data_IF_429042629906
#
_entry.id   IF_429042629906
#
_cell.length_a   1.000
_cell.length_b   1.000
_cell.length_c   1.000
_cell.angle_alpha   90.00
_cell.angle_beta   90.00
_cell.angle_gamma   90.00
#
_symmetry.space_group_name_H-M   'P 1'
#
loop_
_entity.id
_entity.type
_entity.pdbx_description
1 polymer ?
#
# COMPACT_ATOMS: atom_id res chain seq x y z
N UNK A 1 -13.57 -70.03 25.75
CA UNK A 1 -12.66 -69.24 25.02
C UNK A 1 -13.49 -67.65 24.18
N UNK A 2 -12.93 -66.91 24.51
CA UNK A 2 -13.33 -65.22 24.06
C UNK A 2 -12.66 -64.57 22.97
N UNK A 3 -13.81 -64.39 22.32
CA UNK A 3 -14.18 -63.69 21.03
C UNK A 3 -13.65 -62.55 21.43
N UNK A 4 -12.64 -61.58 21.37
CA UNK A 4 -12.34 -60.39 21.86
C UNK A 4 -13.06 -59.72 20.26
N UNK A 5 -13.67 -58.77 20.89
CA UNK A 5 -14.50 -57.35 19.57
C UNK A 5 -13.54 -56.29 19.92
N UNK A 6 -12.63 -56.08 18.63
CA UNK A 6 -11.82 -55.00 18.63
C UNK A 6 -12.83 -54.10 17.91
N UNK A 7 -12.94 -52.62 18.47
CA UNK A 7 -13.89 -51.80 18.33
C UNK A 7 -12.71 -50.46 17.51
N UNK A 8 -12.47 -50.32 16.51
CA UNK A 8 -11.65 -49.50 16.46
C UNK A 8 -12.45 -48.37 16.25
N UNK A 9 -12.34 -47.09 17.70
CA UNK A 9 -12.86 -45.60 17.55
C UNK A 9 -11.90 -45.10 17.10
N UNK A 10 -12.09 -44.51 15.60
CA UNK A 10 -11.20 -43.49 14.95
C UNK A 10 -11.91 -42.03 15.57
N UNK A 11 -10.75 -41.61 16.73
CA UNK A 11 -11.08 -40.28 17.12
C UNK A 11 -10.48 -39.65 15.99
N UNK A 12 -11.69 -38.77 15.12
CA UNK A 12 -11.34 -37.52 14.54
C UNK A 12 -11.01 -36.11 15.56
N UNK A 13 -9.86 -36.05 15.84
CA UNK A 13 -9.10 -34.86 16.26
C UNK A 13 -9.40 -33.75 15.20
N UNK A 14 -10.37 -33.36 15.07
CA UNK A 14 -10.59 -32.01 14.51
C UNK A 14 -9.87 -30.84 15.29
N UNK A 15 -8.75 -30.21 14.18
CA UNK A 15 -8.13 -29.78 14.83
C UNK A 15 -8.24 -28.50 14.81
N UNK A 16 -9.46 -27.79 15.38
CA UNK A 16 -10.17 -26.28 15.16
C UNK A 16 -8.53 -25.53 15.29
N UNK A 17 -7.34 -25.31 14.41
CA UNK A 17 -7.27 -24.24 14.26
C UNK A 17 -8.21 -22.90 14.41
N UNK A 18 -8.73 -22.59 14.93
CA UNK A 18 -9.14 -20.92 15.35
C UNK A 18 -8.18 -20.11 14.71
N UNK A 19 -8.00 -19.20 13.40
CA UNK A 19 -7.52 -18.60 12.90
C UNK A 19 -8.73 -17.69 13.54
N UNK A 20 -8.22 -16.85 14.70
CA UNK A 20 -9.19 -15.43 14.45
C UNK A 20 -9.16 -14.96 13.18
N UNK A 21 -10.07 -14.94 12.12
CA UNK A 21 -10.38 -14.48 11.19
C UNK A 21 -10.97 -13.19 11.48
N UNK A 22 -10.30 -12.06 11.03
CA UNK A 22 -10.52 -10.64 11.00
C UNK A 22 -11.98 -10.14 10.57
N UNK A 23 -12.42 -10.88 9.81
CA UNK A 23 -13.91 -11.14 9.19
C UNK A 23 -14.05 -12.45 9.82
N UNK A 24 -15.48 -12.41 10.62
CA UNK A 24 -16.36 -13.16 11.24
C UNK A 24 -17.46 -13.16 10.27
N UNK A 25 -17.73 -14.89 9.71
CA UNK A 25 -18.91 -14.80 8.91
C UNK A 25 -18.47 -14.95 7.52
N UNK A 26 -17.61 -14.32 6.96
CA UNK A 26 -17.44 -14.40 5.65
C UNK A 26 -17.42 -16.08 5.21
N UNK A 27 -18.24 -15.95 4.14
CA UNK A 27 -18.32 -17.48 3.33
C UNK A 27 -17.21 -17.59 2.06
N UNK A 28 -16.83 -19.21 1.99
CA UNK A 28 -15.97 -19.65 0.68
C UNK A 28 -17.02 -20.13 -0.59
N UNK A 29 -18.53 -19.11 -0.34
CA UNK A 29 -19.45 -19.40 -1.69
C UNK A 29 -19.35 -18.47 -2.31
N UNK A 30 -19.48 -18.45 -3.88
CA UNK A 30 -19.49 -17.08 -4.88
C UNK A 30 -20.33 -16.13 -4.49
N UNK A 31 -19.91 -14.77 -3.97
CA UNK A 31 -20.87 -13.57 -3.68
C UNK A 31 -21.04 -12.68 -5.26
N UNK A 32 -22.17 -12.66 -5.42
CA UNK A 32 -22.41 -11.56 -6.84
C UNK A 32 -22.29 -10.13 -6.16
N UNK A 33 -21.76 -9.33 -5.93
CA UNK A 33 -21.34 -8.10 -5.21
C UNK A 33 -22.62 -7.00 -6.61
N UNK A 34 -22.41 -7.31 -7.61
CA UNK A 34 -23.11 -6.71 -8.62
C UNK A 34 -24.75 -6.88 -8.59
N UNK A 35 -25.15 -7.74 -7.40
CA UNK A 35 -26.78 -7.66 -6.97
C UNK A 35 -26.57 -6.54 -5.97
N UNK A 36 -25.64 -6.20 -5.54
CA UNK A 36 -25.69 -5.15 -3.86
C UNK A 36 -25.27 -4.14 -4.44
N UNK A 37 -25.90 -3.18 -3.22
CA UNK A 37 -25.90 -2.06 -3.69
C UNK A 37 -24.65 -1.37 -2.99
N UNK A 38 -23.50 -0.52 -3.77
CA UNK A 38 -22.07 -0.65 -3.22
C UNK A 38 -21.72 0.72 -1.98
N UNK A 39 -21.80 0.11 -0.56
CA UNK A 39 -22.02 1.12 0.33
C UNK A 39 -20.59 1.57 0.59
N UNK A 40 -20.62 3.24 1.02
CA UNK A 40 -18.91 3.84 0.95
C UNK A 40 -18.36 2.93 2.52
N UNK A 41 -17.36 2.63 2.31
CA UNK A 41 -16.43 2.18 3.15
C UNK A 41 -16.20 3.40 4.21
N UNK A 42 -16.54 4.46 4.08
CA UNK A 42 -16.71 4.98 5.65
C UNK A 42 -18.15 5.66 5.58
N UNK A 43 -18.83 6.10 6.50
CA UNK A 43 -18.70 5.29 8.20
C UNK A 43 -18.25 3.99 8.23
N UNK A 44 -17.63 3.59 9.28
CA UNK A 44 -17.55 1.96 9.37
C UNK A 44 -18.35 1.46 9.24
N UNK A 45 -18.27 0.09 7.67
CA UNK A 45 -19.80 -0.88 8.11
C UNK A 45 -19.41 -1.72 9.45
N UNK A 46 -20.85 -2.15 9.62
CA UNK A 46 -20.83 -3.49 10.79
C UNK A 46 -20.65 -4.79 9.70
N UNK A 47 -19.79 -5.67 9.76
CA UNK A 47 -19.17 -6.88 8.77
C UNK A 47 -20.63 -8.17 8.95
N UNK A 48 -21.13 -8.06 10.15
CA UNK A 48 -22.28 -9.05 10.51
C UNK A 48 -23.42 -8.85 9.35
N UNK A 49 -23.47 -7.23 9.16
CA UNK A 49 -25.09 -6.56 8.32
C UNK A 49 -24.65 -6.30 7.28
N UNK A 50 -23.66 -6.86 6.42
CA UNK A 50 -23.63 -6.29 4.88
C UNK A 50 -22.48 -7.44 4.54
N UNK A 51 -22.48 -7.66 3.56
CA UNK A 51 -21.53 -8.50 2.69
C UNK A 51 -19.92 -8.18 2.76
N UNK A 52 -19.26 -8.28 3.62
CA UNK A 52 -17.58 -7.97 3.41
C UNK A 52 -17.15 -8.22 2.40
N UNK A 53 -17.30 -9.29 1.59
CA UNK A 53 -16.71 -9.54 0.56
C UNK A 53 -17.28 -8.77 -0.76
N UNK A 54 -17.82 -7.97 -1.11
CA UNK A 54 -18.63 -6.83 -1.62
C UNK A 54 -19.03 -5.25 -1.13
N UNK A 55 -18.25 -5.08 0.38
CA UNK A 55 -17.79 -4.05 0.99
C UNK A 55 -17.17 -4.06 1.97
N UNK A 56 -16.33 -2.64 1.80
CA UNK A 56 -14.82 -2.48 2.12
C UNK A 56 -15.12 -2.20 4.01
N UNK A 57 -14.89 -3.38 4.89
CA UNK A 57 -15.78 -3.16 6.29
C UNK A 57 -14.53 -2.82 7.16
N UNK A 58 -13.66 -2.56 6.64
CA UNK A 58 -12.14 -2.96 7.71
C UNK A 58 -11.30 -1.39 7.64
N UNK A 59 -10.73 -0.83 6.58
CA UNK A 59 -9.78 -0.46 6.34
C UNK A 59 -10.13 0.79 5.42
N UNK A 60 -11.55 1.21 5.79
CA UNK A 60 -12.02 2.10 4.39
C UNK A 60 -11.80 3.70 4.08
N UNK A 61 -10.37 3.89 4.76
CA UNK A 61 -10.29 4.82 4.44
C UNK A 61 -8.76 4.35 3.34
N UNK A 62 -8.90 4.70 1.84
CA UNK A 62 -7.79 4.46 1.31
C UNK A 62 -6.51 4.99 1.10
N UNK A 63 -5.44 4.08 0.99
CA UNK A 63 -4.14 5.82 0.87
C UNK A 63 -3.49 4.87 -0.50
N UNK A 64 -3.31 5.76 -1.67
CA UNK A 64 -2.73 5.67 -2.72
C UNK A 64 -1.27 6.17 -2.46
N UNK A 65 0.16 5.75 -2.29
CA UNK A 65 1.16 5.94 -1.92
C UNK A 65 1.92 6.14 -2.66
N UNK A 66 3.12 7.46 -2.70
CA UNK A 66 4.04 7.01 -3.83
C UNK A 66 5.35 8.04 -2.99
N UNK A 67 6.67 7.15 -3.60
CA UNK A 67 7.47 7.44 -3.46
C UNK A 67 8.50 8.47 -4.56
N UNK A 68 8.86 9.44 -3.94
CA UNK A 68 10.27 10.31 -4.70
C UNK A 68 11.52 9.73 -4.70
N UNK A 69 12.26 8.82 -4.97
CA UNK A 69 13.63 8.28 -4.43
C UNK A 69 14.90 8.99 -5.96
N UNK A 70 15.58 9.21 -5.57
CA UNK A 70 16.50 9.76 -6.42
C UNK A 70 17.94 8.83 -6.25
N UNK A 71 17.98 7.31 -5.68
CA UNK A 71 18.48 6.69 -5.73
C UNK A 71 17.84 5.27 -5.28
N UNK A 72 18.41 3.61 -5.83
CA UNK A 72 17.81 2.88 -5.55
C UNK A 72 18.83 2.09 -4.45
N UNK A 73 20.09 2.56 -4.21
CA UNK A 73 20.80 1.25 -3.74
C UNK A 73 21.08 -0.05 -4.13
N UNK A 74 20.76 -0.12 -5.47
CA UNK A 74 20.89 -1.54 -6.27
C UNK A 74 21.28 -0.86 -7.49
N UNK A 75 21.36 0.13 -7.86
CA UNK A 75 21.83 0.26 -9.33
C UNK A 75 22.81 -0.47 -10.12
N UNK A 76 23.60 -1.02 -8.81
CA UNK A 76 24.44 -2.19 -9.65
C UNK A 76 23.96 -3.50 -9.82
N UNK A 77 22.64 -3.78 -9.26
CA UNK A 77 22.18 -5.15 -9.95
C UNK A 77 21.16 -4.52 -11.36
N UNK A 78 20.81 -3.12 -11.63
CA UNK A 78 20.19 -2.99 -12.84
C UNK A 78 18.66 -2.40 -11.91
N UNK A 79 18.61 -2.43 -10.82
CA UNK A 79 17.48 -1.94 -10.23
C UNK A 79 17.05 0.04 -10.33
N UNK A 80 16.20 0.12 -11.54
CA UNK A 80 16.54 1.55 -11.96
C UNK A 80 15.49 2.40 -11.71
N UNK A 81 14.99 3.05 -11.31
CA UNK A 81 13.61 4.53 -11.26
C UNK A 81 13.48 4.71 -12.40
N UNK A 82 12.02 4.67 -12.51
CA UNK A 82 11.73 5.24 -13.95
C UNK A 82 11.95 7.01 -14.08
N UNK A 83 12.33 7.37 -15.05
CA UNK A 83 12.60 8.98 -15.67
C UNK A 83 10.88 9.73 -15.46
N UNK A 84 10.58 10.88 -15.56
CA UNK A 84 9.53 11.97 -15.43
C UNK A 84 8.15 10.50 -14.71
N UNK A 85 8.17 10.06 -13.70
CA UNK A 85 7.77 9.61 -12.85
C UNK A 85 7.57 9.47 -11.32
N UNK A 86 7.17 9.51 -9.99
CA UNK A 86 6.96 9.10 -8.98
C UNK A 86 6.72 7.45 -9.35
N UNK A 87 7.21 6.73 -8.01
CA UNK A 87 7.57 5.80 -8.47
C UNK A 87 5.88 5.19 -6.99
N UNK A 88 5.64 3.85 -7.28
CA UNK A 88 4.59 3.06 -6.68
C UNK A 88 4.90 3.01 -4.93
N UNK A 89 4.69 3.32 -3.68
CA UNK A 89 4.76 3.07 -2.52
C UNK A 89 4.26 1.89 -2.37
N UNK A 90 2.30 2.17 -1.91
CA UNK A 90 1.27 0.98 -1.95
C UNK A 90 -0.02 1.60 -2.27
N UNK A 91 -1.08 0.43 -1.64
CA UNK A 91 -2.35 0.91 -1.22
C UNK A 91 -2.81 0.39 0.07
N UNK A 92 -2.86 1.12 0.76
CA UNK A 92 -3.10 0.85 2.47
C UNK A 92 -4.62 1.11 2.62
N UNK A 93 -4.93 0.32 3.65
CA UNK A 93 -6.50 0.56 4.53
C UNK A 93 -6.55 0.62 5.99
N UNK A 94 -6.58 2.18 5.85
CA UNK A 94 -6.71 2.91 7.15
C UNK A 94 -7.70 2.74 7.63
N UNK A 95 -8.49 2.89 9.25
CA UNK A 95 -9.38 2.86 9.56
C UNK A 95 -10.51 4.33 9.46
N UNK A 96 -11.49 4.57 9.61
CA UNK A 96 -12.32 6.08 9.24
C UNK A 96 -11.60 7.14 9.93
N UNK A 97 -10.91 6.38 11.68
CA UNK A 97 -10.55 7.49 12.01
C UNK A 97 -8.96 8.47 11.99
N UNK A 98 -8.53 7.30 10.69
CA UNK A 98 -7.18 7.51 10.42
C UNK A 98 -5.97 6.92 11.48
N UNK A 99 -6.14 6.32 12.23
CA UNK A 99 -5.48 4.85 12.67
C UNK A 99 -5.67 3.48 11.68
N UNK A 100 -4.32 3.18 11.81
CA UNK A 100 -4.56 1.48 10.91
C UNK A 100 -4.07 0.57 11.60
N UNK A 101 -3.77 -0.87 11.19
CA UNK A 101 -3.92 -1.87 11.58
C UNK A 101 -2.04 -2.37 10.46
N UNK A 102 -1.93 -3.62 10.38
CA UNK A 102 -1.32 -4.35 9.87
C UNK A 102 -0.66 -5.58 10.29
N UNK A 103 -0.29 -6.29 8.78
CA UNK A 103 -0.23 -7.74 9.10
C UNK A 103 -1.79 -8.57 9.50
N UNK A 104 -2.52 -8.03 8.93
CA UNK A 104 -4.00 -8.67 9.62
C UNK A 104 -3.90 -10.41 9.53
N UNK A 105 -3.51 -11.08 8.24
CA UNK A 105 -3.39 -12.39 8.19
C UNK A 105 -2.31 -13.18 7.94
N UNK A 106 -1.50 -13.64 9.26
CA UNK A 106 -0.10 -14.57 8.90
C UNK A 106 -0.53 -16.00 7.98
N UNK A 107 -1.07 -16.47 7.63
CA UNK A 107 -1.23 -17.37 6.61
C UNK A 107 -0.99 -16.79 5.68
N UNK A 108 -1.43 -15.74 5.29
CA UNK A 108 -1.04 -15.31 3.67
C UNK A 108 0.22 -14.06 3.85
N UNK A 109 1.03 -13.95 4.49
CA UNK A 109 2.23 -13.28 4.95
C UNK A 109 3.46 -14.10 3.72
N UNK A 110 4.18 -12.84 3.26
CA UNK A 110 5.07 -13.07 2.69
C UNK A 110 6.32 -12.32 2.32
N UNK A 111 6.53 -11.30 3.31
CA UNK A 111 7.46 -10.25 3.96
C UNK A 111 8.66 -11.04 4.23
N UNK A 112 9.92 -11.09 3.80
CA UNK A 112 10.74 -11.41 4.20
C UNK A 112 11.66 -10.45 5.10
N UNK A 113 11.29 -8.90 5.10
CA UNK A 113 11.70 -8.02 6.53
C UNK A 113 10.72 -7.63 7.07
N UNK A 114 9.87 -7.93 8.16
CA UNK A 114 8.67 -7.62 8.66
C UNK A 114 9.22 -6.35 9.49
N UNK A 115 8.51 -4.96 9.05
CA UNK A 115 9.22 -3.92 9.60
C UNK A 115 7.66 -3.11 10.16
N UNK A 116 7.37 -2.67 11.54
CA UNK A 116 7.66 -3.47 12.11
C UNK A 116 7.36 -4.81 12.40
N UNK A 117 7.88 -5.46 13.29
CA UNK A 117 7.91 -6.91 13.42
C UNK A 117 6.74 -7.39 14.38
N UNK A 118 5.84 -6.81 14.21
CA UNK A 118 4.85 -7.21 14.97
C UNK A 118 3.17 -6.54 14.93
N UNK A 119 1.78 -7.49 14.86
CA UNK A 119 1.05 -6.98 14.14
C UNK A 119 0.40 -5.35 14.49
N UNK A 120 0.45 -4.75 15.29
CA UNK A 120 0.31 -3.95 16.06
C UNK A 120 0.83 -2.75 16.14
N UNK A 121 2.41 -3.03 15.36
CA UNK A 121 3.57 -2.41 15.51
C UNK A 121 3.81 -1.97 17.35
N UNK A 122 3.53 -2.59 18.28
CA UNK A 122 3.50 -2.40 19.58
C UNK A 122 4.53 -3.99 20.22
N UNK A 123 5.16 -3.67 21.39
CA UNK A 123 5.61 -4.80 21.91
C UNK A 123 4.74 -6.11 22.38
N UNK A 124 3.22 -5.69 22.56
CA UNK A 124 2.63 -6.73 22.81
C UNK A 124 1.75 -7.32 21.41
N UNK A 125 2.30 -6.92 20.55
CA UNK A 125 1.53 -7.28 19.33
C UNK A 125 2.20 -8.67 18.99
N UNK A 126 1.65 -9.71 18.17
CA UNK A 126 1.59 -10.87 17.61
C UNK A 126 3.43 -10.68 17.17
N UNK A 127 3.82 -11.52 17.28
CA UNK A 127 5.50 -11.31 16.49
C UNK A 127 4.89 -11.68 14.57
N UNK A 128 5.77 -11.55 13.71
CA UNK A 128 5.52 -11.48 12.29
C UNK A 128 6.66 -12.35 11.89
N UNK A 129 6.98 -13.49 11.47
CA UNK A 129 8.07 -14.11 11.67
C UNK A 129 8.27 -13.54 10.02
N UNK A 130 9.92 -13.58 9.24
CA UNK A 130 10.38 -13.57 8.50
C UNK A 130 9.91 -14.80 7.40
N UNK A 131 9.49 -14.51 6.25
CA UNK A 131 8.75 -15.18 5.41
C UNK A 131 10.48 -15.81 4.33
N UNK A 132 10.63 -17.18 4.34
CA UNK A 132 11.53 -17.62 3.53
C UNK A 132 11.15 -18.37 2.11
N UNK A 133 9.75 -18.13 1.65
CA UNK A 133 9.15 -19.30 0.61
C UNK A 133 9.69 -18.11 -0.80
N UNK A 134 9.16 -18.91 -1.64
CA UNK A 134 9.19 -18.04 -2.90
C UNK A 134 8.77 -16.63 -3.20
N UNK A 135 9.58 -15.65 -3.83
CA UNK A 135 9.42 -14.27 -4.03
C UNK A 135 8.08 -14.14 -4.53
N UNK A 136 6.82 -12.97 -3.33
CA UNK A 136 6.03 -13.07 -4.37
C UNK A 136 5.33 -12.56 -5.87
N UNK A 137 6.34 -12.49 -6.40
CA UNK A 137 6.66 -11.97 -8.24
C UNK A 137 6.51 -13.31 -8.57
N UNK A 138 6.93 -14.10 -7.88
CA UNK A 138 6.87 -15.76 -9.10
C UNK A 138 5.31 -16.06 -8.60
N UNK A 139 4.60 -16.11 -8.08
CA UNK A 139 3.16 -15.46 -7.86
C UNK A 139 2.17 -15.59 -8.93
N UNK A 140 3.15 -14.61 -9.69
CA UNK A 140 2.04 -13.91 -11.20
C UNK A 140 2.14 -14.91 -12.33
N UNK A 141 3.48 -16.02 -12.30
CA UNK A 141 3.50 -16.79 -13.39
C UNK A 141 2.68 -17.80 -13.88
N UNK A 142 2.04 -18.60 -12.64
CA UNK A 142 0.61 -19.47 -13.13
C UNK A 142 -0.59 -18.53 -13.52
N UNK A 143 -0.33 -17.78 -13.53
CA UNK A 143 -1.82 -16.98 -13.93
C UNK A 143 -1.28 -16.55 -14.93
N UNK A 144 -0.16 -16.32 -15.72
CA UNK A 144 0.65 -15.72 -17.00
C UNK A 144 0.07 -14.32 -17.20
N UNK A 145 0.70 -13.38 -15.81
CA UNK A 145 0.55 -12.31 -15.45
C UNK A 145 1.69 -11.77 -15.92
N UNK A 146 2.49 -11.51 -17.26
CA UNK A 146 4.00 -11.46 -17.23
C UNK A 146 4.10 -9.94 -17.31
N UNK A 147 3.22 -9.36 -17.88
CA UNK A 147 3.01 -8.19 -18.00
C UNK A 147 2.81 -7.39 -17.08
N UNK A 148 1.98 -7.71 -16.40
CA UNK A 148 1.72 -7.13 -14.76
C UNK A 148 2.70 -6.95 -14.15
N UNK A 149 3.82 -8.32 -13.99
CA UNK A 149 5.02 -8.32 -13.38
C UNK A 149 6.08 -7.24 -13.86
N UNK A 150 6.00 -7.22 -15.26
CA UNK A 150 7.15 -5.87 -15.87
C UNK A 150 6.47 -4.77 -15.87
N UNK A 151 4.97 -4.26 -15.44
CA UNK A 151 4.64 -2.97 -15.12
C UNK A 151 5.49 -3.00 -13.48
N UNK A 152 4.99 -3.73 -12.78
CA UNK A 152 5.70 -4.01 -11.27
C UNK A 152 7.45 -3.35 -11.03
N UNK A 153 7.87 -4.36 -12.16
CA UNK A 153 9.58 -3.88 -12.33
C UNK A 153 9.64 -2.59 -12.98
N UNK A 154 9.16 -2.01 -13.44
CA UNK A 154 9.12 -0.46 -14.17
C UNK A 154 8.99 0.38 -13.22
N UNK A 155 7.51 0.46 -12.59
CA UNK A 155 6.73 1.52 -11.73
C UNK A 155 6.87 1.05 -9.97
N UNK A 156 7.16 -0.02 -9.38
CA UNK A 156 6.98 -0.10 -8.12
C UNK A 156 8.26 -0.67 -7.44
N UNK A 157 9.08 0.26 -7.52
CA UNK A 157 10.54 0.30 -7.52
C UNK A 157 10.79 -0.10 -5.81
N UNK A 158 11.96 -0.41 -5.53
CA UNK A 158 11.86 -0.64 -3.74
C UNK A 158 13.48 0.57 -4.09
N UNK A 159 13.55 0.72 -2.54
CA UNK A 159 15.00 1.42 -2.21
C UNK A 159 15.97 0.62 -1.26
N UNK A 160 17.01 0.38 -1.65
CA UNK A 160 18.28 -0.25 -0.62
C UNK A 160 17.41 -1.72 -0.11
N UNK A 161 16.74 -2.83 -1.14
CA UNK A 161 16.20 -3.50 -1.00
C UNK A 161 15.65 -4.26 -2.23
N UNK A 162 15.08 -5.66 -2.85
CA UNK A 162 14.74 -6.11 -3.94
C UNK A 162 13.49 -5.95 -3.69
N UNK A 163 13.07 -5.72 -5.72
CA UNK A 163 11.66 -5.64 -5.35
C UNK A 163 10.07 -6.20 -5.18
N UNK A 164 10.89 -7.60 -5.19
CA UNK A 164 10.18 -9.03 -4.60
C UNK A 164 10.30 -8.69 -3.00
N UNK A 165 10.98 -8.24 -1.85
CA UNK A 165 11.29 -8.46 -1.06
C UNK A 165 9.73 -7.50 -0.99
N UNK A 166 10.00 -6.20 -0.98
CA UNK A 166 9.28 -5.44 -1.06
C UNK A 166 7.76 -5.00 -1.35
N UNK A 167 7.36 -5.86 -2.19
CA UNK A 167 6.03 -6.00 -2.68
C UNK A 167 5.41 -6.96 -1.78
N UNK A 168 6.06 -8.18 -0.96
CA UNK A 168 5.90 -9.25 0.06
C UNK A 168 5.31 -8.07 1.13
N UNK A 169 6.38 -7.02 1.24
CA UNK A 169 5.95 -6.29 2.85
C UNK A 169 4.74 -5.95 2.12
N UNK A 170 4.52 -4.82 1.43
CA UNK A 170 2.94 -4.34 0.80
C UNK A 170 2.11 -5.30 1.08
N UNK A 171 2.07 -6.40 0.13
CA UNK A 171 0.67 -7.35 0.44
C UNK A 171 0.15 -7.82 1.82
N UNK A 172 1.74 -8.22 2.70
CA UNK A 172 1.47 -8.34 3.70
C UNK A 172 1.20 -7.91 4.95
N UNK A 173 1.52 -6.53 4.95
CA UNK A 173 1.05 -5.98 5.87
C UNK A 173 -0.26 -4.95 5.47
N UNK A 174 -0.35 -4.82 4.42
CA UNK A 174 -1.73 -3.89 3.99
C UNK A 174 -2.62 -4.37 3.14
N UNK A 175 -2.37 -5.40 2.15
CA UNK A 175 -2.97 -6.35 1.62
C UNK A 175 -4.03 -7.04 2.63
N UNK A 176 -3.31 -7.89 3.61
CA UNK A 176 -4.48 -8.81 4.46
C UNK A 176 -5.26 -8.30 5.28
N UNK A 177 -5.31 -6.51 5.00
CA UNK A 177 -5.97 -6.10 6.33
C UNK A 177 -7.53 -5.09 5.64
N UNK A 178 -7.48 -5.65 4.15
CA UNK A 178 -9.01 -5.25 3.29
C UNK A 178 -9.72 -6.37 3.44
N UNK A 179 -10.65 -6.45 3.58
CA UNK A 179 -12.14 -7.35 3.66
C UNK A 179 -12.23 -8.25 2.60
N UNK A 180 -12.10 -7.42 1.80
CA UNK A 180 -12.29 -7.42 -0.25
C UNK A 180 -11.17 -8.81 -0.47
N UNK A 181 -10.05 -8.88 -0.62
CA UNK A 181 -8.89 -9.47 -0.24
C UNK A 181 -8.82 -10.94 -0.08
N UNK A 182 -9.69 -10.89 1.14
CA UNK A 182 -9.83 -12.33 2.03
C UNK A 182 -10.14 -13.27 1.16
N UNK A 183 -9.52 -14.68 1.04
CA UNK A 183 -9.60 -15.45 0.41
C UNK A 183 -11.23 -16.63 -0.11
N UNK A 184 -11.61 -16.33 1.44
CA UNK A 184 -12.77 -16.50 1.10
C UNK A 184 -13.90 -15.88 0.15
N UNK A 185 -13.77 -14.90 0.22
CA UNK A 185 -14.48 -13.86 -0.95
C UNK A 185 -14.33 -14.12 -2.38
N UNK A 186 -13.22 -15.08 -3.10
CA UNK A 186 -12.78 -15.83 -4.62
C UNK A 186 -13.65 -17.11 -4.45
N UNK A 187 -14.47 -17.55 -3.72
CA UNK A 187 -14.98 -18.69 -3.63
C UNK A 187 -14.50 -20.07 -3.57
N UNK A 188 -15.35 -21.20 -4.37
CA UNK A 188 -14.55 -22.31 -3.63
C UNK A 188 -14.00 -22.57 -5.06
N UNK A 189 -13.49 -22.11 -6.06
CA UNK A 189 -12.96 -21.74 -7.10
C UNK A 189 -11.26 -21.06 -7.13
N UNK A 190 -10.94 -20.41 -5.47
CA UNK A 190 -9.86 -19.65 -5.53
C UNK A 190 -8.78 -20.74 -5.19
N UNK A 191 -8.02 -19.99 -6.75
CA UNK A 191 -6.59 -20.27 -7.24
C UNK A 191 -5.73 -19.86 -5.66
N UNK A 192 -4.77 -20.62 -5.57
CA UNK A 192 -3.75 -20.21 -4.73
C UNK A 192 -2.98 -18.83 -5.17
N UNK A 193 -2.79 -17.73 -4.17
CA UNK A 193 -2.11 -16.43 -4.63
C UNK A 193 -3.50 -15.92 -5.64
N UNK A 194 -4.55 -16.11 -6.11
CA UNK A 194 -5.56 -15.60 -6.86
C UNK A 194 -5.25 -13.63 -6.53
N UNK A 195 -5.27 -13.28 -4.84
CA UNK A 195 -5.68 -12.19 -4.10
C UNK A 195 -4.51 -11.71 -4.07
N UNK A 196 -3.46 -12.08 -4.47
CA UNK A 196 -2.47 -11.18 -4.45
C UNK A 196 -1.93 -10.59 -6.12
N UNK A 197 -2.07 -11.56 -7.03
CA UNK A 197 -2.77 -11.06 -8.58
C UNK A 197 -3.87 -9.70 -8.54
N UNK A 198 -5.16 -10.05 -7.81
CA UNK A 198 -6.42 -8.84 -7.62
C UNK A 198 -5.52 -7.82 -6.73
N UNK A 199 -4.73 -7.80 -5.75
CA UNK A 199 -4.17 -6.65 -5.07
C UNK A 199 -3.35 -6.01 -5.90
N UNK A 200 -2.02 -6.84 -6.55
CA UNK A 200 -1.07 -5.67 -7.35
C UNK A 200 -2.00 -5.40 -8.43
N UNK A 201 -3.13 -5.70 -9.41
CA UNK A 201 -4.00 -5.18 -10.25
C UNK A 201 -4.21 -4.13 -9.80
N UNK A 202 -5.11 -4.12 -8.47
CA UNK A 202 -5.89 -2.78 -7.83
C UNK A 202 -4.96 -2.03 -7.38
N UNK A 203 -3.52 -1.86 -7.16
CA UNK A 203 -3.08 -1.10 -6.74
C UNK A 203 -2.73 -0.08 -7.60
N UNK A 204 -2.41 -0.71 -8.74
CA UNK A 204 -1.45 -0.70 -9.70
C UNK A 204 -3.02 0.54 -10.52
N UNK A 205 -4.23 0.34 -11.04
CA UNK A 205 -5.65 0.93 -11.02
C UNK A 205 -5.53 2.52 -10.17
N UNK A 206 -5.21 2.31 -8.98
CA UNK A 206 -5.02 3.44 -8.15
C UNK A 206 -3.70 4.32 -8.03
N UNK A 207 -2.74 3.73 -8.83
CA UNK A 207 -1.40 4.52 -8.82
C UNK A 207 -1.53 5.18 -10.33
N UNK A 208 -2.24 4.87 -11.34
CA UNK A 208 -2.22 5.07 -12.71
C UNK A 208 -3.48 6.35 -12.48
N UNK A 209 -4.58 6.72 -11.41
CA UNK A 209 -5.23 7.31 -11.53
C UNK A 209 -4.45 9.18 -11.21
N UNK A 210 -3.32 9.00 -10.31
CA UNK A 210 -2.72 9.98 -9.80
C UNK A 210 -1.26 10.34 -9.83
N UNK A 211 -0.92 10.84 -10.94
CA UNK A 211 0.22 11.07 -12.07
C UNK A 211 0.83 12.43 -11.37
N UNK A 212 1.40 12.06 -10.32
CA UNK A 212 1.94 13.05 -9.05
C UNK A 212 3.29 13.47 -10.07
N UNK A 213 4.17 13.26 -10.70
CA UNK A 213 5.19 14.25 -11.58
C UNK A 213 4.04 15.14 -12.60
N UNK A 214 3.80 14.41 -13.85
CA UNK A 214 3.09 15.29 -14.64
C UNK A 214 1.93 16.63 -14.13
N UNK A 215 1.75 16.08 -12.98
CA UNK A 215 0.89 17.31 -12.46
C UNK A 215 1.54 18.50 -11.73
N UNK A 216 2.70 18.00 -10.84
CA UNK A 216 4.26 19.04 -11.11
C UNK A 216 4.59 19.83 -11.94
N UNK A 217 4.99 18.76 -13.06
CA UNK A 217 5.02 19.13 -14.04
C UNK A 217 4.85 20.46 -14.78
N UNK A 218 3.33 20.08 -14.85
CA UNK A 218 2.33 21.26 -15.32
C UNK A 218 2.30 21.97 -14.98
N UNK A 219 2.44 22.47 -13.22
CA UNK A 219 3.14 23.57 -12.94
C UNK A 219 3.78 24.31 -12.44
N UNK A 220 5.24 23.71 -13.33
CA UNK A 220 6.45 24.17 -13.52
C UNK A 220 7.65 23.62 -12.26
N UNK A 221 6.84 22.57 -11.54
CA UNK A 221 7.81 22.12 -10.41
C UNK A 221 8.25 21.38 -10.77
N UNK A 222 9.72 21.33 -11.35
CA UNK A 222 10.08 19.45 -12.05
C UNK A 222 11.32 19.54 -10.36
N UNK A 223 12.07 18.60 -10.43
CA UNK A 223 13.21 18.09 -9.99
C UNK A 223 14.16 18.48 -10.01
N UNK A 224 15.55 19.48 -9.49
CA UNK A 224 16.31 20.45 -9.88
C UNK A 224 17.12 20.26 -8.29
N UNK A 225 18.31 20.55 -8.89
CA UNK A 225 19.40 20.40 -7.02
C UNK A 225 20.06 22.04 -6.60
N UNK A 226 19.01 23.13 -7.83
CA UNK A 226 19.08 24.09 -7.64
C UNK A 226 18.04 25.03 -7.27
N UNK A 227 16.91 24.23 -7.32
CA UNK A 227 15.27 25.21 -6.91
C UNK A 227 15.29 24.59 -5.93
N UNK A 228 14.41 25.52 -4.71
CA UNK A 228 13.77 24.93 -3.73
C UNK A 228 12.09 25.18 -3.91
N UNK A 229 11.25 25.02 -3.52
CA UNK A 229 9.65 24.71 -3.20
C UNK A 229 9.32 25.07 -1.69
N UNK A 230 8.15 25.47 -1.63
CA UNK A 230 7.20 25.68 -0.65
C UNK A 230 6.30 24.81 -0.41
N UNK A 231 5.93 24.59 0.34
CA UNK A 231 4.88 22.92 1.22
C UNK A 231 3.70 23.48 0.26
N UNK A 232 3.15 25.08 -0.09
CA UNK A 232 2.02 25.44 -0.31
C UNK A 232 2.20 25.06 -1.77
N UNK A 233 3.28 25.08 -2.84
CA UNK A 233 3.29 24.63 -4.03
C UNK A 233 2.93 23.42 -4.45
N UNK A 234 3.91 22.33 -3.41
CA UNK A 234 2.85 20.77 -3.54
C UNK A 234 1.36 21.02 -3.35
N UNK A 235 1.15 21.13 -2.18
CA UNK A 235 -0.50 21.38 -1.44
C UNK A 235 -1.49 21.61 -2.29
N UNK A 236 -0.88 23.24 -3.45
CA UNK A 236 -2.06 23.56 -4.05
C UNK A 236 -2.02 23.23 -5.40
N UNK A 237 -1.04 23.00 -6.12
CA UNK A 237 -1.31 21.65 -7.31
C UNK A 237 -1.44 20.84 -6.86
N UNK A 238 -0.73 19.74 -6.10
CA UNK A 238 -1.97 18.42 -6.09
C UNK A 238 -3.21 18.27 -5.77
N UNK A 239 -3.96 19.15 -4.34
CA UNK A 239 -5.51 19.35 -4.28
C UNK A 239 -6.00 19.89 -5.23
N UNK A 240 -5.83 20.53 -6.31
CA UNK A 240 -6.05 21.21 -7.38
C UNK A 240 -6.61 20.21 -8.38
N UNK A 241 -5.85 19.01 -9.18
CA UNK A 241 -5.57 18.12 -9.61
C UNK A 241 -6.62 16.67 -9.22
N UNK A 242 -6.09 16.80 -7.43
CA UNK A 242 -6.39 15.19 -7.21
C UNK A 242 -8.31 15.55 -6.51
N UNK A 243 -8.57 16.96 -6.49
CA UNK A 243 -9.87 17.09 -5.59
C UNK A 243 -9.85 17.11 -3.99
N UNK A 244 -8.74 16.93 -3.42
CA UNK A 244 -8.43 16.95 -2.36
C UNK A 244 -7.74 16.90 -1.82
N UNK A 245 -6.83 17.71 -0.47
CA UNK A 245 -5.52 17.56 0.08
C UNK A 245 -5.10 16.64 0.67
N UNK A 246 -4.00 15.81 -0.44
CA UNK A 246 -3.07 15.16 -0.10
C UNK A 246 -2.30 14.59 1.14
N UNK A 247 -1.49 14.01 1.71
CA UNK A 247 -0.63 14.10 2.89
C UNK A 247 0.77 14.42 1.71
N UNK A 248 1.80 15.22 2.02
CA UNK A 248 2.62 15.34 1.62
C UNK A 248 4.18 15.39 2.88
N UNK A 249 4.55 14.13 2.44
CA UNK A 249 6.18 13.87 3.09
C UNK A 249 7.60 14.45 2.79
N UNK A 250 8.37 14.33 3.28
CA UNK A 250 9.96 15.06 3.33
C UNK A 250 10.36 14.01 4.02
N UNK A 251 11.48 14.28 3.82
CA UNK A 251 13.01 13.35 5.04
C UNK A 251 13.88 14.63 4.84
N UNK A 252 15.46 14.17 5.13
CA UNK A 252 16.73 14.52 4.97
C UNK A 252 16.65 15.58 6.65
N UNK A 253 17.64 16.59 6.30
CA UNK A 253 17.75 17.38 7.48
C UNK A 253 15.98 18.30 7.99
N UNK A 254 15.96 18.99 9.49
CA UNK A 254 14.84 19.77 9.85
C UNK A 254 15.58 21.03 8.95
N UNK A 255 14.30 22.13 8.89
CA UNK A 255 14.63 23.19 8.21
C UNK A 255 15.07 24.10 9.16
N UNK A 256 14.82 23.87 10.49
CA UNK A 256 15.60 24.62 11.27
C UNK A 256 17.01 24.42 11.97
N UNK A 257 17.66 23.52 11.30
CA UNK A 257 19.11 22.61 11.54
C UNK A 257 19.63 23.41 9.90
N UNK A 258 19.02 23.73 8.98
CA UNK A 258 19.79 24.18 7.98
C UNK A 258 20.40 25.61 8.27
N UNK A 259 21.60 26.31 7.34
CA UNK A 259 21.79 27.60 7.24
C UNK A 259 20.56 28.91 7.75
N UNK A 260 19.82 28.53 6.15
CA UNK A 260 18.44 29.03 5.96
C UNK A 260 17.71 29.40 7.59
N UNK A 261 17.83 28.25 8.18
CA UNK A 261 16.54 28.18 9.02
C UNK A 261 17.04 28.08 10.52
N UNK A 262 18.36 28.26 10.77
CA UNK A 262 18.60 28.00 12.02
C UNK A 262 18.73 28.78 12.68
N UNK A 263 17.58 30.11 12.42
CA UNK A 263 17.20 30.69 13.42
C UNK A 263 15.36 30.94 13.98
N UNK A 264 15.19 30.39 12.92
CA UNK A 264 13.81 29.96 13.15
C UNK A 264 12.95 28.82 14.17
N UNK A 265 12.06 28.92 14.27
CA UNK A 265 11.08 27.80 14.82
C UNK A 265 11.04 26.41 13.85
N UNK A 266 10.45 26.59 12.40
CA UNK A 266 10.22 25.37 12.02
C UNK A 266 11.26 24.19 11.79
N UNK A 267 10.60 23.26 12.08
CA UNK A 267 11.90 21.95 12.45
C UNK A 267 10.52 20.77 11.50
N UNK A 268 10.09 21.13 10.39
CA UNK A 268 9.76 19.95 9.14
C UNK A 268 10.73 19.84 8.36
N UNK A 269 11.01 18.76 7.85
CA UNK A 269 11.56 18.18 6.61
C UNK A 269 11.85 19.03 5.52
N UNK A 270 13.21 18.76 5.19
CA UNK A 270 13.61 19.52 3.81
C UNK A 270 13.16 19.25 2.59
N UNK A 271 13.28 17.82 2.48
CA UNK A 271 13.47 16.97 1.52
C UNK A 271 12.18 16.80 0.86
N UNK A 272 11.51 16.81 -0.57
CA UNK A 272 10.20 15.72 -0.86
C UNK A 272 10.84 14.72 -0.98
N UNK A 273 9.57 13.15 -0.53
CA UNK A 273 9.95 11.88 -0.68
C UNK A 273 8.57 11.27 -0.39
N UNK A 274 7.82 11.75 0.14
CA UNK A 274 6.24 11.12 -0.52
C UNK A 274 5.04 11.71 -0.21
N UNK A 275 3.84 11.24 -1.36
CA UNK A 275 2.53 12.01 -1.71
C UNK A 275 1.75 10.72 -1.11
N UNK A 276 0.77 10.97 -0.25
CA UNK A 276 -0.63 10.01 -0.19
C UNK A 276 -1.27 10.85 -0.54
N UNK A 277 -2.50 9.77 -1.43
CA UNK A 277 -3.76 10.12 -2.03
C UNK A 277 -5.17 9.47 -1.27
N UNK A 278 -5.96 10.35 -0.12
CA UNK A 278 -6.38 9.86 0.13
C UNK A 278 -8.02 9.20 -0.20
N UNK A 279 -8.36 8.31 0.03
CA UNK A 279 -9.99 7.83 -0.84
C UNK A 279 -11.00 7.21 -0.04
N UNK A 280 -12.36 6.93 -0.26
CA UNK A 280 -13.23 6.13 0.15
C UNK A 280 -13.47 5.66 -0.76
N UNK A 281 -14.42 4.25 -0.85
CA UNK A 281 -14.44 3.14 -2.03
C UNK A 281 -16.45 3.03 -1.64
N UNK A 282 -16.66 2.85 -3.06
CA UNK A 282 -17.82 2.10 -2.82
C UNK A 282 -17.87 0.56 -3.29
N UNK A 283 -18.30 -0.18 -2.12
CA UNK A 283 -17.87 -1.34 -1.96
C UNK A 283 -16.60 -2.06 -2.37
N UNK A 284 -16.42 -2.78 -3.56
CA UNK A 284 -15.13 -3.07 -3.20
C UNK A 284 -14.32 -2.04 -4.02
N UNK A 285 -12.79 -2.07 -3.47
CA UNK A 285 -11.84 -1.79 -3.52
C UNK A 285 -11.32 -1.80 -5.32
N UNK A 286 -11.27 -2.88 -5.46
CA UNK A 286 -10.99 -3.05 -6.94
C UNK A 286 -11.98 -2.81 -7.70
N UNK A 287 -13.19 -2.66 -7.70
CA UNK A 287 -13.73 -1.54 -8.72
C UNK A 287 -13.30 -0.37 -9.37
N UNK A 288 -12.19 0.60 -7.84
CA UNK A 288 -12.03 1.86 -8.40
C UNK A 288 -13.18 2.99 -8.26
N UNK A 289 -14.10 2.52 -7.77
CA UNK A 289 -15.16 3.42 -8.05
C UNK A 289 -15.33 4.09 -6.26
N UNK A 290 -14.16 5.48 -6.58
CA UNK A 290 -14.12 6.12 -4.96
C UNK A 290 -14.17 7.62 -5.01
N UNK A 291 -14.21 8.20 -4.12
CA UNK A 291 -14.29 9.91 -3.86
C UNK A 291 -13.36 9.97 -3.01
N UNK A 292 -12.14 11.11 -3.61
CA UNK A 292 -11.57 11.54 -2.45
C UNK A 292 -11.63 12.11 -1.37
N UNK A 293 -10.63 12.17 -0.77
CA UNK A 293 -11.22 12.86 0.58
C UNK A 293 -9.39 13.35 1.60
N UNK A 294 -9.81 14.77 2.21
CA UNK A 294 -8.49 15.02 2.77
C UNK A 294 -7.42 14.62 3.66
N UNK A 295 -6.69 14.78 3.36
CA UNK A 295 -5.75 14.12 5.07
C UNK A 295 -5.81 14.79 5.86
N UNK A 296 -6.38 14.10 6.98
CA UNK A 296 -6.67 15.48 8.41
C UNK A 296 -5.78 16.41 8.58
N UNK A 297 -6.55 17.18 8.45
CA UNK A 297 -5.78 18.52 9.25
C UNK A 297 -4.93 18.57 10.60
N UNK A 298 -4.91 17.63 10.86
CA UNK A 298 -3.71 17.35 11.69
C UNK A 298 -2.21 16.72 11.71
N UNK A 299 -2.42 16.22 10.75
CA UNK A 299 -1.35 15.51 10.15
C UNK A 299 -1.49 15.34 8.17
N UNK A 300 -1.15 16.45 7.66
CA UNK A 300 -1.11 16.86 6.70
C UNK A 300 0.24 16.98 5.65
N UNK A 301 0.87 16.91 6.44
CA UNK A 301 2.72 17.16 6.42
C UNK A 301 3.91 17.17 7.79
N UNK A 302 5.14 16.60 6.93
CA UNK A 302 5.75 16.58 8.00
C UNK A 302 6.94 17.76 7.36
N UNK A 303 6.71 18.24 6.31
CA UNK A 303 7.99 19.25 5.63
C UNK A 303 7.57 20.77 6.14
N UNK A 304 8.81 21.14 6.10
CA UNK A 304 8.86 22.57 6.53
C UNK A 304 7.98 23.24 5.78
N UNK A 305 7.17 24.66 6.40
CA UNK A 305 6.53 25.64 5.47
C UNK A 305 6.88 26.33 5.76
N UNK A 306 8.22 27.13 5.93
CA UNK A 306 8.91 28.05 4.97
C UNK A 306 9.16 28.37 4.09
N UNK A 307 9.15 29.38 3.58
CA UNK A 307 8.84 29.28 1.77
C UNK A 307 10.36 29.05 1.03
N UNK A 308 10.06 28.41 0.43
CA UNK A 308 11.32 28.24 -0.17
C UNK A 308 12.27 26.66 0.53
N UNK A 309 11.87 26.30 1.23
CA UNK A 309 12.14 25.12 2.43
C UNK A 309 12.61 23.91 1.74
N UNK A 310 11.72 23.51 0.82
CA UNK A 310 11.59 22.21 0.11
C UNK A 310 12.66 21.76 -0.85
N UNK A 311 13.12 21.05 -0.93
CA UNK A 311 14.08 20.36 -2.15
C UNK A 311 13.19 18.94 -2.74
N UNK A 312 12.94 19.48 -4.00
CA UNK A 312 12.50 18.48 -4.77
C UNK A 312 13.83 17.98 -5.81
N UNK A 313 14.47 17.44 -5.58
CA UNK A 313 15.80 16.75 -6.09
C UNK A 313 15.82 15.96 -7.42
N UNK A 314 16.38 16.54 -8.39
CA UNK A 314 16.66 15.76 -9.77
C UNK A 314 17.24 14.29 -9.07
N UNK A 315 16.65 13.20 -9.72
CA UNK A 315 17.49 11.91 -9.63
C UNK A 315 19.31 11.62 -9.58
N UNK A 316 20.06 10.60 -8.80
CA UNK A 316 21.45 10.45 -9.24
C UNK A 316 21.79 10.02 -10.21
N UNK A 317 22.66 10.39 -10.99
CA UNK A 317 23.23 9.78 -12.36
C UNK A 317 23.36 8.52 -12.20
N UNK A 318 22.84 8.10 -13.16
CA UNK A 318 23.26 6.69 -13.28
C UNK A 318 21.65 5.74 -12.47
N UNK A 319 20.62 6.33 -11.64
CA UNK A 319 19.79 5.98 -11.03
C UNK A 319 18.55 5.66 -11.48
N UNK A 320 18.52 6.52 -13.24
CA UNK A 320 17.20 6.17 -13.85
C UNK A 320 17.46 5.35 -15.23
N UNK A 321 16.09 5.26 -15.60
CA UNK A 321 16.23 4.18 -16.69
C UNK A 321 14.92 5.10 -17.42
N UNK A 322 14.84 4.88 -18.96
CA UNK A 322 13.34 5.36 -19.80
C UNK A 322 12.77 3.86 -19.18
N UNK A 323 11.03 4.25 -19.01
CA UNK A 323 9.81 3.20 -18.47
C UNK A 323 10.27 2.30 -19.94
N UNK A 324 10.03 0.74 -19.41
CA UNK A 324 10.06 -0.39 -20.53
C UNK A 324 8.50 -0.54 -21.05
N UNK A 325 7.65 -0.04 -20.24
CA UNK A 325 6.35 0.02 -20.46
C UNK A 325 5.35 1.53 -20.23
N UNK A 326 4.27 1.64 -21.03
CA UNK A 326 4.01 2.63 -20.08
C UNK A 326 2.86 3.35 -19.49
N UNK A 327 3.12 3.89 -18.53
CA UNK A 327 2.06 4.74 -17.55
C UNK A 327 1.16 3.94 -17.38
#
# INVERSE_FOLDING_TARGET
MMAAKLSFGEAILLASAASAQLYPDQSPLNHTCALQEPLLSCPPQDPSLVDSCCVETFGGLLLTTQFWDTYTGRESEGQLLPADTWTLHGLWPDFCNGSYTQYCDLTRQYDPIPSPNTTNAKPNGTFVPPYTGPKIGTFLEPFGKFDLLEYMNTYWIAQNQDNAGFWGHEFSKHATCFSTFNTPCYGPEYKQHEDVVDFFETTIKYYKRVPTFTWLEKADITPSNSTTYSYADFRDTLSAEFGAIPFIGCSGPRYNTTEAGKNGTDSGFTVLNEVWYYEHAYGRPQEGNTIAVNATSTYQTNCAKAEGAIHYYARTNGSEKAPTVPY
#
